data_IF_236776494550
#
_entry.id   IF_236776494550
#
_cell.length_a   1.000
_cell.length_b   1.000
_cell.length_c   1.000
_cell.angle_alpha   90.00
_cell.angle_beta   90.00
_cell.angle_gamma   90.00
#
_symmetry.space_group_name_H-M   'P 1'
#
loop_
_entity.id
_entity.type
_entity.pdbx_description
1 polymer ?
#
# COMPACT_ATOMS: atom_id res chain seq x y z
N UNK A 1 -24.60 6.15 -14.61
CA UNK A 1 -22.76 6.30 -14.61
C UNK A 1 -22.44 6.97 -15.71
N UNK A 2 -21.20 7.88 -15.05
CA UNK A 2 -20.81 8.66 -15.30
C UNK A 2 -20.33 8.66 -16.78
N UNK A 3 -21.15 9.25 -17.62
CA UNK A 3 -21.18 9.97 -19.13
C UNK A 3 -19.45 9.92 -19.66
N UNK A 4 -19.06 10.63 -18.55
CA UNK A 4 -17.43 11.59 -18.92
C UNK A 4 -16.38 11.35 -19.39
N UNK A 5 -16.18 9.49 -18.83
CA UNK A 5 -14.86 8.99 -19.52
C UNK A 5 -15.25 8.78 -20.72
N UNK A 6 -16.49 8.10 -21.23
CA UNK A 6 -17.01 7.36 -22.64
C UNK A 6 -16.63 8.61 -23.87
N UNK A 7 -17.25 10.04 -23.21
CA UNK A 7 -17.06 11.26 -23.82
C UNK A 7 -15.72 11.54 -24.61
N UNK A 8 -14.55 10.88 -23.63
CA UNK A 8 -13.54 11.63 -23.64
C UNK A 8 -12.44 9.76 -24.61
N UNK A 9 -13.28 8.61 -24.95
CA UNK A 9 -12.14 7.58 -25.80
C UNK A 9 -13.43 7.33 -26.74
N UNK A 10 -12.27 7.64 -27.88
CA UNK A 10 -13.11 7.64 -29.63
C UNK A 10 -12.99 6.07 -30.06
N UNK A 11 -11.89 5.61 -29.43
CA UNK A 11 -11.32 4.38 -30.38
C UNK A 11 -12.13 3.38 -29.17
N UNK A 12 -13.38 2.79 -29.90
CA UNK A 12 -14.40 1.50 -28.62
C UNK A 12 -14.50 0.32 -29.50
N UNK A 13 -14.14 -0.60 -28.55
CA UNK A 13 -14.27 -2.02 -28.58
C UNK A 13 -15.29 -2.85 -28.10
N UNK A 14 -15.82 -3.73 -28.57
CA UNK A 14 -17.25 -4.26 -27.80
C UNK A 14 -17.61 -5.68 -28.12
N UNK A 15 -17.11 -6.87 -27.55
CA UNK A 15 -17.52 -8.03 -27.55
C UNK A 15 -19.16 -8.07 -27.36
N UNK A 16 -19.87 -9.86 -27.22
CA UNK A 16 -20.96 -9.82 -27.00
C UNK A 16 -21.72 -9.78 -25.58
N UNK A 17 -22.31 -8.40 -25.14
CA UNK A 17 -23.40 -7.85 -24.07
C UNK A 17 -24.65 -7.74 -24.22
N UNK A 18 -25.42 -7.46 -23.18
CA UNK A 18 -26.64 -6.96 -23.23
C UNK A 18 -27.20 -5.85 -23.60
N UNK A 19 -27.99 -5.14 -24.55
CA UNK A 19 -27.79 -4.20 -25.07
C UNK A 19 -28.09 -2.62 -23.91
N UNK A 20 -28.04 -3.15 -23.06
CA UNK A 20 -28.42 -1.99 -22.24
C UNK A 20 -26.90 -1.75 -21.78
N UNK A 21 -25.65 -2.20 -21.27
CA UNK A 21 -24.42 -1.73 -21.26
C UNK A 21 -24.15 -1.49 -22.74
N UNK A 22 -24.77 -1.98 -23.44
CA UNK A 22 -23.85 -1.70 -24.95
C UNK A 22 -24.07 -0.37 -25.05
N UNK A 23 -25.32 0.36 -24.69
CA UNK A 23 -25.63 1.70 -25.32
C UNK A 23 -24.47 2.55 -24.12
N UNK A 24 -23.35 2.30 -22.95
CA UNK A 24 -22.68 3.00 -22.73
C UNK A 24 -21.07 2.95 -23.05
N UNK A 25 -21.03 1.34 -23.16
CA UNK A 25 -20.10 1.09 -24.68
C UNK A 25 -20.16 1.98 -25.85
N UNK A 26 -20.85 1.60 -27.09
CA UNK A 26 -21.22 1.79 -28.11
C UNK A 26 -22.00 3.78 -27.64
N UNK A 27 -22.41 4.33 -29.06
CA UNK A 27 -23.48 5.50 -28.95
C UNK A 27 -24.59 5.07 -28.89
N UNK A 28 -25.56 6.22 -28.29
CA UNK A 28 -26.77 5.88 -28.44
C UNK A 28 -27.44 5.47 -29.69
N UNK A 29 -28.13 4.25 -30.39
CA UNK A 29 -29.01 3.75 -31.33
C UNK A 29 -27.87 2.93 -32.15
N UNK A 30 -26.71 2.28 -31.39
CA UNK A 30 -25.55 1.57 -32.08
C UNK A 30 -25.66 0.30 -31.32
N UNK A 31 -27.26 0.17 -30.24
CA UNK A 31 -26.74 -0.51 -29.33
C UNK A 31 -27.30 -2.28 -29.61
N UNK A 32 -27.60 -2.32 -31.17
CA UNK A 32 -28.24 -3.75 -31.55
C UNK A 32 -27.22 -4.18 -32.51
N UNK A 33 -26.28 -3.24 -32.87
CA UNK A 33 -25.21 -4.32 -33.34
C UNK A 33 -24.53 -5.31 -32.86
N UNK A 34 -24.24 -5.41 -31.30
CA UNK A 34 -24.08 -6.61 -30.49
C UNK A 34 -24.79 -8.01 -30.95
N UNK A 35 -25.83 -8.01 -31.80
CA UNK A 35 -26.52 -8.95 -32.35
C UNK A 35 -25.44 -9.44 -33.20
N UNK A 36 -24.90 -8.81 -33.78
CA UNK A 36 -24.40 -9.33 -35.16
C UNK A 36 -23.29 -10.22 -34.59
N UNK A 37 -22.64 -10.56 -33.11
CA UNK A 37 -21.58 -10.78 -32.53
C UNK A 37 -21.87 -12.49 -32.09
N UNK A 38 -22.68 -13.38 -32.74
CA UNK A 38 -23.17 -14.46 -32.80
C UNK A 38 -21.93 -15.47 -32.30
N UNK A 39 -20.64 -15.72 -32.23
CA UNK A 39 -19.90 -16.74 -31.94
C UNK A 39 -18.78 -16.37 -30.89
N UNK A 40 -17.98 -16.54 -30.23
CA UNK A 40 -17.79 -16.52 -29.17
C UNK A 40 -16.04 -15.55 -30.05
N UNK A 41 -15.79 -14.58 -29.20
CA UNK A 41 -14.23 -13.88 -29.77
C UNK A 41 -14.68 -12.90 -30.68
N UNK A 42 -16.15 -12.73 -31.45
CA UNK A 42 -16.17 -11.80 -32.42
C UNK A 42 -16.36 -10.29 -31.35
N UNK A 43 -15.59 -9.51 -32.20
CA UNK A 43 -15.62 -7.53 -31.79
C UNK A 43 -16.42 -6.54 -32.36
N UNK A 44 -16.70 -5.91 -32.07
CA UNK A 44 -16.94 -4.58 -33.16
C UNK A 44 -15.68 -3.81 -32.60
N UNK A 45 -14.90 -2.88 -33.38
CA UNK A 45 -13.90 -2.10 -33.55
C UNK A 45 -14.34 -0.78 -33.71
N UNK A 46 -14.55 -0.11 -33.70
CA UNK A 46 -15.46 1.64 -34.09
C UNK A 46 -14.25 2.55 -33.18
N UNK A 47 -14.02 3.08 -34.44
CA UNK A 47 -13.28 4.47 -34.45
C UNK A 47 -13.49 5.90 -33.96
N UNK A 48 -14.22 5.90 -34.17
CA UNK A 48 -15.26 7.16 -33.94
C UNK A 48 -16.72 7.18 -32.99
N UNK A 49 -16.34 7.26 -31.67
CA UNK A 49 -17.28 7.33 -30.30
C UNK A 49 -18.10 6.45 -30.49
N UNK A 50 -18.32 4.97 -31.56
CA UNK A 50 -19.30 4.13 -31.12
C UNK A 50 -20.46 4.30 -31.96
N UNK A 51 -20.05 5.54 -33.00
CA UNK A 51 -21.21 5.56 -34.33
C UNK A 51 -21.41 4.62 -34.83
N UNK A 52 -23.17 3.93 -35.15
CA UNK A 52 -23.25 3.12 -35.99
C UNK A 52 -22.82 2.61 -37.33
N UNK A 53 -22.50 3.75 -37.78
CA UNK A 53 -21.80 3.59 -39.53
C UNK A 53 -20.35 3.04 -39.33
N UNK A 54 -19.58 2.85 -38.01
CA UNK A 54 -17.95 3.10 -38.47
C UNK A 54 -17.92 1.88 -37.50
N UNK A 55 -18.56 1.07 -37.89
CA UNK A 55 -18.64 -0.40 -36.86
C UNK A 55 -17.43 -1.25 -37.99
N UNK A 56 -17.05 -2.53 -37.62
CA UNK A 56 -15.77 -2.72 -38.00
C UNK A 56 -16.24 -4.27 -37.64
N UNK A 57 -16.87 -5.51 -38.05
CA UNK A 57 -16.44 -6.77 -37.49
C UNK A 57 -15.49 -7.58 -37.37
N UNK A 58 -14.47 -7.94 -36.56
CA UNK A 58 -13.45 -8.87 -36.24
C UNK A 58 -13.41 -10.13 -35.33
N UNK A 59 -12.50 -10.68 -35.14
CA UNK A 59 -12.46 -11.68 -34.52
C UNK A 59 -11.54 -11.73 -34.01
N UNK A 60 -10.95 -11.58 -32.41
CA UNK A 60 -10.16 -11.50 -31.65
C UNK A 60 -9.19 -12.83 -31.56
N UNK A 61 -8.12 -12.96 -31.61
CA UNK A 61 -7.06 -14.11 -31.84
C UNK A 61 -7.48 -14.89 -30.42
N UNK A 62 -7.83 -16.29 -30.65
CA UNK A 62 -7.78 -17.33 -29.28
C UNK A 62 -6.30 -17.56 -29.37
N UNK A 63 -6.25 -17.98 -28.06
CA UNK A 63 -4.51 -18.46 -27.49
C UNK A 63 -5.25 -19.32 -26.28
N UNK A 64 -4.64 -20.68 -26.26
CA UNK A 64 -4.82 -21.33 -25.34
C UNK A 64 -3.99 -21.25 -24.15
N UNK A 65 -4.65 -21.73 -23.08
CA UNK A 65 -4.13 -21.35 -21.80
C UNK A 65 -2.42 -22.46 -21.77
N UNK A 66 -2.40 -23.09 -22.68
CA UNK A 66 -0.76 -23.50 -22.90
C UNK A 66 0.05 -22.96 -23.88
N UNK A 67 -0.19 -21.63 -24.35
CA UNK A 67 0.08 -20.84 -25.10
C UNK A 67 0.24 -19.91 -24.65
N UNK A 68 -0.71 -19.41 -23.84
CA UNK A 68 -0.53 -18.07 -22.26
C UNK A 68 1.05 -18.79 -21.91
N UNK A 69 1.05 -19.69 -21.09
CA UNK A 69 2.14 -20.13 -20.15
C UNK A 69 3.16 -20.11 -20.87
N UNK A 70 3.23 -20.40 -21.91
CA UNK A 70 4.88 -20.70 -22.62
C UNK A 70 5.24 -19.72 -22.82
N UNK A 71 4.39 -18.82 -23.25
CA UNK A 71 5.24 -17.03 -23.84
C UNK A 71 5.15 -16.02 -22.46
N UNK A 72 4.55 -16.49 -21.65
CA UNK A 72 5.16 -16.24 -19.92
C UNK A 72 6.13 -16.99 -19.21
N UNK A 73 6.69 -18.24 -19.95
CA UNK A 73 7.73 -18.73 -19.50
C UNK A 73 9.09 -18.16 -20.51
N UNK A 74 8.51 -17.83 -21.68
CA UNK A 74 9.61 -17.32 -22.61
C UNK A 74 9.66 -15.95 -22.12
N UNK A 75 9.38 -14.94 -21.80
CA UNK A 75 9.27 -13.94 -21.68
C UNK A 75 9.99 -14.02 -20.33
N UNK A 76 10.03 -14.69 -19.15
CA UNK A 76 10.65 -15.59 -17.93
C UNK A 76 12.25 -15.47 -18.53
N UNK A 77 12.28 -16.91 -19.49
CA UNK A 77 13.68 -17.33 -19.90
C UNK A 77 14.66 -15.73 -20.24
N UNK A 78 14.17 -14.82 -20.75
CA UNK A 78 14.54 -14.14 -21.58
C UNK A 78 15.05 -13.01 -20.51
N UNK A 79 14.34 -12.21 -19.91
CA UNK A 79 15.10 -11.79 -18.56
C UNK A 79 16.01 -12.16 -17.32
N UNK A 80 15.88 -13.81 -17.44
CA UNK A 80 16.60 -14.26 -16.87
C UNK A 80 18.29 -14.37 -17.93
N UNK A 81 18.11 -14.66 -18.83
CA UNK A 81 19.25 -14.65 -19.58
C UNK A 81 19.99 -13.38 -19.85
N UNK A 82 18.87 -11.99 -19.76
CA UNK A 82 19.50 -10.50 -19.73
C UNK A 82 20.25 -9.92 -18.63
N UNK A 83 19.77 -10.86 -17.26
CA UNK A 83 19.88 -10.27 -16.07
C UNK A 83 19.36 -9.36 -15.68
N UNK A 84 17.64 -9.43 -16.25
CA UNK A 84 16.82 -8.23 -16.33
C UNK A 84 16.35 -8.16 -14.82
N UNK A 85 16.43 -7.09 -13.92
CA UNK A 85 15.68 -6.83 -12.83
C UNK A 85 15.18 -5.32 -12.57
N UNK A 86 13.59 -5.71 -12.38
CA UNK A 86 13.32 -4.31 -12.35
C UNK A 86 13.51 -3.45 -11.94
N UNK A 87 13.98 -2.04 -12.30
CA UNK A 87 14.58 -1.02 -11.04
C UNK A 87 13.23 -0.70 -10.01
N UNK A 88 12.16 -0.59 -10.24
CA UNK A 88 10.78 -0.67 -9.41
C UNK A 88 10.31 -1.80 -9.46
N UNK A 89 9.39 -2.49 -8.49
CA UNK A 89 8.56 -3.56 -7.88
C UNK A 89 7.74 -3.83 -8.37
N UNK A 90 7.04 -4.66 -9.13
CA UNK A 90 5.61 -4.43 -9.51
C UNK A 90 4.72 -4.29 -8.58
N UNK A 91 3.95 -3.09 -8.28
CA UNK A 91 2.82 -2.80 -7.11
C UNK A 91 1.29 -3.57 -7.88
N UNK A 92 1.11 -4.45 -7.01
CA UNK A 92 -0.25 -5.26 -7.32
C UNK A 92 -1.15 -4.94 -6.03
N UNK A 93 -2.35 -4.03 -6.13
CA UNK A 93 -2.96 -3.25 -5.50
C UNK A 93 -4.36 -4.74 -5.77
N UNK A 94 -4.29 -5.34 -4.39
CA UNK A 94 -5.26 -6.11 -3.90
C UNK A 94 -6.37 -5.65 -2.57
N UNK A 95 -7.14 -5.09 -2.48
CA UNK A 95 -7.63 -4.13 -1.97
C UNK A 95 -8.23 -5.09 -0.44
N UNK A 96 -8.25 -6.53 -0.65
CA UNK A 96 -8.71 -7.18 0.29
C UNK A 96 -7.36 -8.02 0.85
N UNK A 97 -6.19 -8.02 0.40
CA UNK A 97 -5.57 -8.59 1.25
C UNK A 97 -4.59 -7.78 2.51
N UNK A 98 -4.28 -8.23 4.06
CA UNK A 98 -3.70 -7.35 5.04
C UNK A 98 -2.46 -6.70 4.50
N UNK A 99 -1.87 -5.62 4.69
CA UNK A 99 -1.06 -4.91 4.90
C UNK A 99 0.01 -5.64 5.46
N UNK A 100 1.26 -5.96 4.64
CA UNK A 100 2.89 -6.23 5.19
C UNK A 100 3.50 -5.43 5.19
N UNK A 101 4.55 -5.31 6.40
CA UNK A 101 4.98 -4.30 6.52
C UNK A 101 6.27 -4.09 5.63
N UNK A 102 7.12 -6.09 5.81
CA UNK A 102 7.98 -6.00 4.51
C UNK A 102 7.93 -5.81 3.07
N UNK A 103 6.56 -5.48 2.64
CA UNK A 103 5.88 -4.51 1.71
C UNK A 103 6.55 -2.92 1.38
N UNK A 104 7.20 -2.10 2.66
CA UNK A 104 7.34 -1.22 2.57
C UNK A 104 8.77 -0.72 2.07
N UNK A 105 9.58 -0.96 1.07
CA UNK A 105 10.67 -0.54 0.15
C UNK A 105 11.75 0.67 0.98
N UNK A 106 10.94 1.72 1.93
CA UNK A 106 12.00 2.37 2.38
C UNK A 106 12.31 1.80 3.85
N UNK A 107 11.52 0.84 4.41
CA UNK A 107 11.90 0.13 5.50
C UNK A 107 12.58 -0.79 5.26
N UNK A 108 12.34 -1.98 4.05
CA UNK A 108 13.44 -2.92 3.56
C UNK A 108 14.84 -2.19 3.51
N UNK A 109 14.73 -1.56 2.32
CA UNK A 109 16.19 -0.73 1.98
C UNK A 109 16.80 -0.02 3.68
N UNK A 110 15.97 0.43 4.58
CA UNK A 110 16.66 0.69 5.89
C UNK A 110 17.52 -0.37 6.57
N UNK A 111 16.75 -1.32 6.31
CA UNK A 111 16.92 -2.84 7.13
C UNK A 111 18.09 -3.51 6.54
N UNK A 112 18.53 -2.94 5.23
CA UNK A 112 19.36 -3.65 4.60
C UNK A 112 21.02 -2.71 5.03
N UNK A 113 20.43 -1.72 6.00
CA UNK A 113 22.38 -0.95 5.82
C UNK A 113 22.64 -1.71 6.97
N UNK A 114 24.10 -1.28 7.02
CA UNK A 114 24.65 -2.08 8.30
C UNK A 114 24.83 -0.37 9.29
N UNK A 115 24.57 0.31 9.31
CA UNK A 115 24.73 1.69 9.73
C UNK A 115 23.71 2.84 9.83
N UNK A 116 23.73 3.05 10.73
CA UNK A 116 22.78 4.35 11.13
C UNK A 116 23.28 5.81 10.50
N UNK A 117 21.88 6.27 9.26
CA UNK A 117 22.34 7.57 8.39
C UNK A 117 22.23 8.74 9.35
N UNK A 118 22.69 9.61 8.86
CA UNK A 118 22.28 11.10 9.63
C UNK A 118 20.42 11.08 9.35
N UNK A 119 20.12 12.22 9.59
CA UNK A 119 18.69 12.81 9.46
C UNK A 119 18.80 13.16 8.28
N UNK A 120 19.98 13.84 8.23
CA UNK A 120 19.87 14.22 6.59
C UNK A 120 20.12 13.50 5.70
N UNK A 121 20.99 13.18 5.94
CA UNK A 121 20.88 11.60 4.59
C UNK A 121 19.91 10.47 4.46
N UNK A 122 19.24 10.58 5.88
CA UNK A 122 18.23 9.47 5.71
C UNK A 122 17.02 10.04 4.67
N UNK A 123 16.71 11.51 5.50
CA UNK A 123 15.84 12.04 4.53
C UNK A 123 16.74 11.97 2.82
N UNK A 124 17.39 12.36 2.39
CA UNK A 124 18.09 12.76 1.18
C UNK A 124 18.33 11.52 0.57
N UNK A 125 18.06 10.49 1.02
CA UNK A 125 18.67 8.87 0.18
C UNK A 125 17.25 8.02 0.19
N UNK A 126 16.46 7.68 1.21
CA UNK A 126 15.27 7.25 1.58
C UNK A 126 14.05 7.61 1.43
N UNK A 127 13.62 8.87 2.68
CA UNK A 127 12.17 9.04 2.85
C UNK A 127 11.94 10.31 2.18
N UNK A 128 12.89 10.74 1.60
CA UNK A 128 12.62 12.33 0.25
C UNK A 128 11.10 13.15 0.78
N UNK A 129 11.06 13.43 2.08
CA UNK A 129 9.95 14.06 2.85
C UNK A 129 10.41 15.61 2.97
N UNK A 130 9.54 16.54 1.89
CA UNK A 130 9.65 18.09 1.52
C UNK A 130 9.84 18.46 3.15
N UNK A 131 8.93 18.05 3.98
CA UNK A 131 9.27 18.97 5.06
C UNK A 131 9.24 18.44 6.51
N UNK A 132 10.84 17.67 6.27
CA UNK A 132 12.32 17.11 6.87
C UNK A 132 12.78 18.22 8.03
N UNK A 133 12.62 18.70 8.54
CA UNK A 133 13.23 20.06 9.34
C UNK A 133 14.46 19.12 10.65
N UNK A 134 15.63 19.20 10.04
CA UNK A 134 16.75 18.04 11.05
C UNK A 134 16.70 19.10 12.28
N UNK A 135 16.71 20.02 12.25
CA UNK A 135 16.23 20.35 13.48
C UNK A 135 15.27 20.28 14.66
N UNK A 136 14.87 19.29 14.50
CA UNK A 136 13.27 19.11 15.12
C UNK A 136 13.72 17.23 15.40
N UNK A 137 14.67 16.72 15.17
CA UNK A 137 15.06 15.76 15.11
C UNK A 137 14.33 14.72 14.54
N UNK A 138 13.74 14.96 13.26
CA UNK A 138 12.64 13.89 13.08
C UNK A 138 12.51 12.40 12.88
N UNK A 139 11.32 11.80 12.83
CA UNK A 139 11.31 10.15 13.00
C UNK A 139 10.27 9.97 12.50
N UNK A 140 10.59 9.14 11.24
CA UNK A 140 9.27 8.11 10.26
C UNK A 140 8.77 6.93 11.19
N UNK A 141 7.25 7.12 11.13
CA UNK A 141 6.94 5.76 11.61
C UNK A 141 6.00 5.54 10.50
N UNK A 142 5.58 4.28 9.87
CA UNK A 142 4.71 3.47 8.78
C UNK A 142 3.64 3.01 9.66
N UNK A 143 2.55 3.26 8.95
CA UNK A 143 1.32 3.03 9.67
C UNK A 143 0.41 1.82 8.89
N UNK A 144 1.31 1.68 7.38
CA UNK A 144 0.61 0.54 6.44
C UNK A 144 0.58 1.06 5.11
N UNK A 145 -0.07 -0.02 4.33
CA UNK A 145 -0.30 0.09 2.77
C UNK A 145 -1.56 1.22 3.09
N UNK A 146 -1.16 2.10 1.54
CA UNK A 146 -2.61 2.89 1.23
C UNK A 146 -3.21 2.06 0.71
N UNK A 147 -4.64 2.43 0.24
CA UNK A 147 -5.29 2.02 -0.25
C UNK A 147 -5.46 2.90 -2.01
N UNK A 148 -4.23 3.51 -2.15
CA UNK A 148 -3.69 3.95 -3.47
C UNK A 148 -2.39 3.21 -4.28
N UNK A 149 -2.37 3.76 -5.02
CA UNK A 149 -0.83 3.45 -5.46
C UNK A 149 0.15 4.49 -5.16
N UNK A 150 1.14 4.17 -4.32
CA UNK A 150 1.87 5.18 -3.59
C UNK A 150 2.60 4.36 -2.42
N UNK A 151 3.61 5.68 -2.00
CA UNK A 151 4.40 4.95 -0.52
C UNK A 151 3.29 4.49 0.71
N UNK A 152 4.00 3.45 1.33
CA UNK A 152 2.92 3.45 2.89
C UNK A 152 3.07 4.63 3.67
N UNK A 153 1.42 4.67 3.68
CA UNK A 153 1.11 5.46 4.63
C UNK A 153 1.95 5.83 5.94
N UNK A 154 2.29 7.04 6.49
CA UNK A 154 3.45 7.53 7.60
C UNK A 154 3.21 8.38 8.30
N UNK A 155 3.29 8.72 9.38
CA UNK A 155 3.63 9.51 10.41
C UNK A 155 4.72 10.17 10.93
N UNK A 156 5.12 11.37 10.51
CA UNK A 156 6.56 12.18 10.97
C UNK A 156 6.24 12.82 12.81
N UNK A 157 6.75 11.86 13.75
CA UNK A 157 7.45 12.45 14.83
C UNK A 157 8.21 13.65 15.06
N UNK A 158 8.37 14.78 15.58
CA UNK A 158 9.16 15.65 15.46
C UNK A 158 9.69 16.01 17.32
N UNK A 159 10.49 16.54 17.41
CA UNK A 159 10.97 16.94 19.01
C UNK A 159 10.39 18.60 19.20
N UNK A 160 9.30 18.28 18.76
CA UNK A 160 8.03 19.45 19.33
C UNK A 160 7.07 18.74 20.92
N UNK A 161 6.77 20.19 21.29
CA UNK A 161 5.89 19.79 22.60
C UNK A 161 4.22 19.66 21.82
N UNK A 162 3.38 18.49 22.51
CA UNK A 162 2.09 18.30 22.08
C UNK A 162 2.34 17.13 20.95
N UNK A 163 3.56 16.88 20.20
CA UNK A 163 3.59 16.06 19.00
C UNK A 163 3.69 14.14 19.31
N UNK A 164 2.11 13.75 19.48
CA UNK A 164 1.98 12.48 20.24
C UNK A 164 1.21 11.86 19.08
N UNK A 165 0.58 10.67 19.00
CA UNK A 165 0.30 9.41 18.20
C UNK A 165 -0.66 8.90 19.27
N UNK A 166 -2.14 9.10 19.18
CA UNK A 166 -2.72 8.13 19.16
C UNK A 166 -3.65 7.21 18.23
N UNK A 167 -3.36 6.07 18.44
CA UNK A 167 -4.50 4.71 17.88
C UNK A 167 -5.39 3.98 18.61
N UNK A 168 -6.56 4.30 17.94
CA UNK A 168 -8.02 3.61 18.47
C UNK A 168 -8.40 3.29 17.57
N UNK A 169 -8.51 1.43 17.89
CA UNK A 169 -8.89 0.51 16.97
C UNK A 169 -9.91 -0.14 18.19
N UNK A 170 -11.45 -1.42 17.29
CA UNK A 170 -11.15 -2.28 17.79
C UNK A 170 -10.97 -3.93 17.67
N UNK A 171 -10.24 -3.61 17.16
CA UNK A 171 -9.11 -5.10 17.25
C UNK A 171 -7.59 -5.05 17.57
N UNK A 172 -7.77 -5.39 18.12
CA UNK A 172 -6.01 -5.71 18.89
C UNK A 172 -5.06 -5.89 18.14
N UNK A 173 -5.04 -7.23 17.61
CA UNK A 173 -4.29 -7.46 16.39
C UNK A 173 -3.41 -6.38 15.98
N UNK A 174 -4.29 -5.38 15.19
CA UNK A 174 -4.43 -4.24 14.00
C UNK A 174 -3.23 -3.37 14.87
N UNK A 175 -3.77 -2.85 16.41
CA UNK A 175 -3.24 -1.36 16.59
C UNK A 175 -2.32 -2.36 17.23
N UNK A 176 -1.60 -3.11 17.56
CA UNK A 176 -0.29 -3.93 18.43
C UNK A 176 0.56 -4.17 16.91
N UNK A 177 -0.13 -4.70 15.75
CA UNK A 177 0.11 -4.65 14.36
C UNK A 177 0.76 -3.31 13.87
N UNK A 178 -0.04 -1.94 13.63
CA UNK A 178 1.08 -0.92 13.72
C UNK A 178 1.93 -0.36 14.96
N UNK A 179 1.40 -0.65 16.07
CA UNK A 179 2.49 0.03 16.98
C UNK A 179 3.90 -0.76 16.68
N UNK A 180 4.14 -2.02 16.55
CA UNK A 180 4.94 -2.80 16.25
C UNK A 180 5.75 -2.25 14.57
N UNK A 181 4.51 -1.55 13.58
CA UNK A 181 5.39 -1.62 12.45
C UNK A 181 6.02 0.07 12.93
N UNK A 182 5.48 0.76 14.05
CA UNK A 182 5.72 2.22 14.49
C UNK A 182 7.48 2.21 14.62
N UNK A 183 7.56 1.25 15.88
CA UNK A 183 8.45 1.18 16.23
C UNK A 183 9.98 0.58 15.79
N UNK A 184 9.27 -0.48 14.71
CA UNK A 184 10.90 -1.14 13.50
C UNK A 184 10.87 0.04 12.74
N UNK A 185 9.87 1.13 12.81
CA UNK A 185 10.63 2.73 11.86
C UNK A 185 11.44 3.07 12.59
N UNK A 186 10.95 3.14 13.84
CA UNK A 186 11.40 4.60 14.90
C UNK A 186 13.29 4.08 14.53
N UNK A 187 13.03 2.72 14.76
CA UNK A 187 14.72 2.35 15.23
C UNK A 187 15.58 2.76 14.39
N UNK A 188 15.08 2.89 13.26
CA UNK A 188 16.08 3.00 11.85
C UNK A 188 16.12 4.48 11.63
N UNK A 189 15.52 5.72 12.53
CA UNK A 189 15.89 6.66 12.57
C UNK A 189 16.93 7.20 13.94
N UNK A 190 16.88 6.22 14.74
CA UNK A 190 18.04 6.84 15.78
C UNK A 190 18.81 5.76 16.00
N UNK A 191 19.95 6.34 16.44
CA UNK A 191 21.14 4.99 17.27
C UNK A 191 20.80 4.72 18.27
N UNK A 192 20.65 3.86 19.01
CA UNK A 192 20.25 3.08 20.28
C UNK A 192 20.61 4.23 21.53
N UNK A 193 20.09 4.29 22.51
CA UNK A 193 20.44 4.94 23.49
C UNK A 193 19.71 6.57 23.24
N UNK A 194 19.33 7.17 21.81
CA UNK A 194 19.38 8.64 21.57
C UNK A 194 17.72 8.68 21.33
N UNK A 195 17.01 7.66 21.69
CA UNK A 195 15.44 7.71 21.79
C UNK A 195 15.01 7.02 22.92
N UNK A 196 13.65 7.26 23.85
CA UNK A 196 12.94 6.52 24.30
C UNK A 196 11.68 6.56 23.60
N UNK A 197 11.32 5.16 23.70
CA UNK A 197 9.35 4.64 23.68
C UNK A 197 9.05 4.54 24.89
N UNK A 198 7.89 5.58 24.35
CA UNK A 198 6.88 5.58 26.22
C UNK A 198 5.37 4.82 25.33
N UNK A 199 5.00 3.64 25.81
CA UNK A 199 3.87 2.97 25.59
C UNK A 199 2.76 3.04 26.44
N UNK A 200 1.74 4.00 26.09
CA UNK A 200 0.26 3.63 27.17
C UNK A 200 -0.34 2.93 26.92
N UNK A 201 -0.47 1.58 27.54
CA UNK A 201 -1.51 0.15 27.19
C UNK A 201 -2.56 0.48 27.81
N UNK A 202 -3.75 0.91 27.55
CA UNK A 202 -5.17 0.84 28.16
C UNK A 202 -5.98 -0.29 27.84
N UNK A 203 -5.54 -1.21 27.28
CA UNK A 203 -6.18 -2.29 26.95
C UNK A 203 -6.80 -3.15 28.58
N UNK A 204 -7.52 -4.38 28.75
CA UNK A 204 -8.32 -4.71 29.63
C UNK A 204 -7.68 -5.92 29.21
N UNK A 205 -6.67 -6.23 30.49
CA UNK A 205 -6.21 -7.81 30.36
C UNK A 205 -7.41 -8.73 30.06
N UNK A 206 -7.34 -9.89 29.59
CA UNK A 206 -7.99 -10.90 29.14
C UNK A 206 -6.63 -12.18 28.68
N UNK A 207 -7.67 -13.04 29.78
CA UNK A 207 -5.98 -14.27 29.52
C UNK A 207 -6.65 -14.82 28.52
N UNK A 208 -7.66 -15.15 27.92
CA UNK A 208 -8.13 -15.59 26.37
C UNK A 208 -7.36 -14.87 25.18
N UNK A 209 -6.69 -13.41 25.19
CA UNK A 209 -6.35 -12.69 24.82
C UNK A 209 -5.01 -12.43 24.43
N UNK A 210 -3.96 -13.35 23.82
CA UNK A 210 -2.66 -13.12 24.02
C UNK A 210 -2.24 -11.92 23.36
N UNK A 211 -2.74 -10.28 22.79
CA UNK A 211 -2.45 -9.76 22.17
C UNK A 211 -2.04 -8.66 23.61
N UNK A 212 -3.07 -9.34 24.65
CA UNK A 212 -2.90 -8.17 25.92
C UNK A 212 -1.53 -8.47 26.51
N UNK A 213 -0.66 -9.48 25.89
CA UNK A 213 1.19 -9.40 26.38
C UNK A 213 2.07 -8.17 25.33
N UNK A 214 1.46 -8.20 23.99
CA UNK A 214 1.97 -7.43 23.41
C UNK A 214 2.96 -6.42 23.71
N UNK A 215 2.54 -5.44 24.60
CA UNK A 215 3.42 -4.38 25.43
C UNK A 215 4.36 -4.72 25.96
N UNK A 216 4.47 -6.08 26.91
CA UNK A 216 5.48 -6.56 27.18
C UNK A 216 6.31 -6.78 26.58
N UNK A 217 5.58 -7.27 25.48
CA UNK A 217 6.69 -8.12 24.46
C UNK A 217 7.16 -7.29 23.60
N UNK A 218 6.99 -5.83 23.34
CA UNK A 218 7.51 -4.94 22.63
C UNK A 218 8.70 -4.17 23.53
N UNK A 219 8.21 -3.82 25.13
CA UNK A 219 9.20 -3.88 25.94
C UNK A 219 10.47 -4.26 26.15
N UNK A 220 10.01 -5.85 26.20
CA UNK A 220 10.76 -6.33 26.26
C UNK A 220 12.31 -6.95 25.13
N UNK A 221 12.02 -6.39 23.82
CA UNK A 221 12.62 -6.98 22.79
C UNK A 221 13.32 -5.42 22.43
N UNK A 222 12.56 -4.33 22.86
CA UNK A 222 13.19 -3.07 22.66
C UNK A 222 14.07 -2.35 23.92
N UNK A 223 13.38 -2.57 25.16
CA UNK A 223 14.69 -2.07 26.23
C UNK A 223 15.44 -1.87 26.14
N UNK A 224 16.48 -3.09 25.36
CA UNK A 224 18.07 -3.09 26.00
C UNK A 224 18.75 -2.29 24.78
N UNK A 225 17.88 -1.76 23.79
CA UNK A 225 18.53 -0.60 22.57
C UNK A 225 17.68 0.82 23.12
N UNK A 226 16.43 0.74 23.50
CA UNK A 226 15.73 2.06 23.58
C UNK A 226 14.61 1.41 24.98
N UNK A 227 15.11 2.75 25.86
CA UNK A 227 14.91 2.70 26.97
C UNK A 227 13.11 2.16 27.20
N UNK A 228 12.27 1.70 27.05
CA UNK A 228 11.10 1.42 26.92
C UNK A 228 10.25 1.26 27.88
N UNK A 229 9.19 2.02 28.32
CA UNK A 229 8.76 2.72 29.16
C UNK A 229 6.53 2.43 28.89
N UNK A 230 6.45 1.87 30.01
CA UNK A 230 4.85 1.24 29.97
C UNK A 230 4.32 2.64 30.87
N UNK A 231 3.26 2.68 30.70
CA UNK A 231 2.06 3.54 31.20
C UNK A 231 1.30 3.41 31.51
N UNK A 232 0.33 3.01 32.76
CA UNK A 232 -1.08 2.50 33.05
C UNK A 232 -2.32 3.58 33.11
N UNK A 233 -2.20 4.80 32.97
CA UNK A 233 -3.12 5.72 33.86
C UNK A 233 -3.33 7.08 32.97
N UNK A 234 -4.43 6.78 32.24
CA UNK A 234 -5.38 7.79 31.91
C UNK A 234 -6.51 7.14 31.76
N UNK A 235 -7.89 7.88 32.52
CA UNK A 235 -9.44 7.54 32.81
C UNK A 235 -10.14 7.88 31.38
N UNK A 236 -10.03 6.36 30.35
CA UNK A 236 -11.06 6.89 29.12
C UNK A 236 -10.72 5.41 28.75
N UNK A 237 -12.10 5.09 28.41
CA UNK A 237 -11.99 3.63 27.56
C UNK A 237 -11.82 3.84 26.21
N UNK A 238 -10.51 2.72 25.75
CA UNK A 238 -10.01 2.79 24.43
C UNK A 238 -9.32 3.69 23.77
N UNK A 239 -8.03 3.97 24.31
CA UNK A 239 -7.01 4.67 23.95
C UNK A 239 -5.45 4.29 24.36
N UNK A 240 -4.74 3.47 22.85
CA UNK A 240 -3.54 3.67 23.39
C UNK A 240 -2.99 4.91 22.95
N UNK A 241 -0.91 5.45 23.16
CA UNK A 241 -1.04 6.33 23.03
C UNK A 241 0.60 6.25 22.97
N UNK A 242 1.20 6.26 22.33
CA UNK A 242 2.62 6.24 21.58
C UNK A 242 3.31 7.61 21.69
N UNK A 243 4.75 7.42 22.67
CA UNK A 243 5.00 8.76 23.02
C UNK A 243 6.86 8.77 22.69
N UNK A 244 7.18 9.33 21.80
CA UNK A 244 8.49 9.19 21.45
C UNK A 244 9.44 10.21 22.16
N UNK A 245 10.28 10.24 22.79
CA UNK A 245 10.85 11.34 23.82
C UNK A 245 12.60 10.93 23.14
N UNK A 246 13.03 12.10 22.51
CA UNK A 246 14.19 12.02 22.06
C UNK A 246 15.25 13.03 22.97
N UNK A 247 16.33 12.53 23.32
CA UNK A 247 17.21 13.35 24.19
C UNK A 247 18.18 14.34 23.09
#
# INVERSE_FOLDING_TARGET
MSRGIYSQIDLRMAQQMDKSTASSVLAEGNTDAVDLLDKPGKVIYNKDYGKKNQNEIGQVADISAKERYNALVNIQEIVNQNHYQRSEPLILFNGSRPTKLSHNRQLVKLSEMTEWLSLKELNKQVIKEPDWVVQETPGIAWLGEPMRIGDHTKAIFRRRPRNNMMIVGSSEEIVFGIIGGILMSLIHCYQPQKARFMIADLSIPDEDNDWTEMTINFRNAFNSYFPTQIANVLPIQIVKLLKLKLY
#
